data_IF_127835710578
#
_entry.id   IF_127835710578
#
_cell.length_a   1.000
_cell.length_b   1.000
_cell.length_c   1.000
_cell.angle_alpha   90.00
_cell.angle_beta   90.00
_cell.angle_gamma   90.00
#
_symmetry.space_group_name_H-M   'P 1'
#
loop_
_entity.id
_entity.type
_entity.pdbx_description
1 polymer ?
#
# COMPACT_ATOMS: atom_id res chain seq x y z
N UNK A 1 -17.52 0.13 -33.56
CA UNK A 1 -17.05 0.23 -32.43
C UNK A 1 -17.03 -0.72 -31.75
N UNK A 2 -15.52 -1.34 -31.25
CA UNK A 2 -15.42 -2.36 -30.62
C UNK A 2 -15.24 -2.25 -29.39
N UNK A 3 -16.16 -3.25 -28.13
CA UNK A 3 -15.89 -3.26 -27.08
C UNK A 3 -15.25 -4.09 -26.55
N UNK A 4 -13.86 -3.93 -26.63
CA UNK A 4 -12.54 -4.71 -26.40
C UNK A 4 -13.18 -4.85 -25.08
N UNK A 5 -13.25 -6.43 -24.61
CA UNK A 5 -13.52 -7.28 -23.43
C UNK A 5 -12.06 -7.42 -23.39
N UNK A 6 -11.51 -6.52 -22.45
CA UNK A 6 -10.14 -7.07 -21.65
C UNK A 6 -10.43 -8.59 -20.99
N UNK A 7 -9.64 -9.60 -21.43
CA UNK A 7 -9.37 -10.65 -21.39
C UNK A 7 -9.11 -10.81 -19.78
N UNK A 8 -9.18 -11.92 -19.13
CA UNK A 8 -8.95 -11.98 -17.26
C UNK A 8 -7.98 -12.04 -17.39
N UNK A 9 -6.13 -11.56 -17.96
CA UNK A 9 -5.20 -12.10 -17.79
C UNK A 9 -4.24 -10.51 -18.55
N UNK A 10 -4.74 -9.54 -18.97
CA UNK A 10 -4.30 -8.62 -19.54
C UNK A 10 -3.94 -7.86 -18.45
N UNK A 11 -1.99 -7.47 -17.41
CA UNK A 11 -1.95 -6.89 -17.16
C UNK A 11 -2.01 -5.01 -17.26
N UNK A 12 -2.73 -4.49 -16.48
CA UNK A 12 -2.84 -2.99 -16.82
C UNK A 12 -1.58 -2.20 -16.58
N UNK A 13 -0.81 -1.46 -17.26
CA UNK A 13 0.53 -1.36 -16.81
C UNK A 13 0.81 0.13 -16.18
N UNK A 14 -0.35 1.22 -16.44
CA UNK A 14 -0.74 2.10 -15.61
C UNK A 14 -0.78 1.73 -14.01
N UNK A 15 -1.45 0.42 -13.58
CA UNK A 15 -1.52 0.11 -12.45
C UNK A 15 -0.18 -0.44 -11.69
N UNK A 16 0.50 -1.31 -12.28
CA UNK A 16 1.59 -1.31 -12.18
C UNK A 16 2.53 -0.39 -11.72
N UNK A 17 2.63 1.16 -12.59
CA UNK A 17 3.23 2.13 -12.08
C UNK A 17 2.71 3.02 -11.30
N UNK A 18 1.50 2.73 -10.63
CA UNK A 18 0.80 3.48 -9.28
C UNK A 18 1.41 2.89 -8.01
N UNK A 19 1.20 1.68 -8.26
CA UNK A 19 1.77 0.36 -6.81
C UNK A 19 3.25 1.07 -7.09
N UNK A 20 3.57 0.56 -7.83
CA UNK A 20 5.12 1.10 -7.51
C UNK A 20 5.63 2.40 -6.99
N UNK A 21 4.52 3.69 -7.56
CA UNK A 21 5.02 4.66 -7.01
C UNK A 21 4.27 4.93 -5.57
N UNK A 22 3.01 4.01 -5.28
CA UNK A 22 2.89 4.14 -3.89
C UNK A 22 3.70 3.27 -2.67
N UNK A 23 4.08 2.29 -2.90
CA UNK A 23 5.25 2.07 -2.74
C UNK A 23 6.19 2.53 -1.93
N UNK A 24 6.80 3.42 -2.75
CA UNK A 24 8.37 4.19 -2.85
C UNK A 24 7.61 5.39 -1.95
N UNK A 25 6.70 6.23 -2.05
CA UNK A 25 6.16 6.95 -1.03
C UNK A 25 5.92 6.52 0.68
N UNK A 26 5.85 5.01 0.41
CA UNK A 26 5.27 4.47 2.09
C UNK A 26 6.77 4.39 2.53
N UNK A 27 7.80 3.79 1.59
CA UNK A 27 9.02 3.28 2.06
C UNK A 27 9.81 4.69 2.88
N UNK A 28 9.85 5.64 1.65
CA UNK A 28 10.20 6.78 2.03
C UNK A 28 10.06 7.42 3.07
N UNK A 29 8.92 7.81 3.43
CA UNK A 29 7.97 7.61 4.83
C UNK A 29 8.63 7.15 5.99
N UNK A 30 8.27 6.30 6.06
CA UNK A 30 9.15 5.05 6.94
C UNK A 30 10.70 5.21 7.57
N UNK A 31 11.52 5.68 6.26
CA UNK A 31 13.10 5.97 6.15
C UNK A 31 12.98 7.42 6.73
N UNK A 32 12.43 8.41 6.48
CA UNK A 32 12.72 9.60 6.70
C UNK A 32 12.15 9.96 7.75
N UNK A 33 11.34 9.22 8.24
CA UNK A 33 10.46 9.43 9.94
C UNK A 33 11.33 8.96 10.62
N UNK A 34 11.67 7.90 10.59
CA UNK A 34 12.57 6.96 11.21
C UNK A 34 14.43 7.51 11.15
N UNK A 35 14.84 8.53 10.24
CA UNK A 35 15.87 8.83 10.35
C UNK A 35 16.11 9.96 11.25
N UNK A 36 14.75 11.20 11.14
CA UNK A 36 14.29 11.93 11.67
C UNK A 36 14.20 11.78 13.32
N UNK A 37 13.56 11.09 13.65
CA UNK A 37 13.13 10.79 15.06
C UNK A 37 14.54 10.09 15.57
N UNK A 38 15.34 9.37 15.25
CA UNK A 38 17.21 9.06 15.48
C UNK A 38 17.65 10.05 15.94
N UNK A 39 18.12 11.24 15.49
CA UNK A 39 18.36 11.98 15.01
C UNK A 39 18.18 13.52 15.74
N UNK A 40 16.86 13.38 16.00
CA UNK A 40 16.08 14.41 16.75
C UNK A 40 16.09 15.80 15.90
N UNK A 41 16.00 15.54 14.47
CA UNK A 41 16.09 16.79 14.11
C UNK A 41 15.11 16.51 12.11
N UNK A 42 14.79 17.49 12.00
CA UNK A 42 14.03 17.23 10.35
C UNK A 42 14.55 17.45 9.55
N UNK A 43 14.74 16.87 8.47
CA UNK A 43 15.66 17.03 7.10
C UNK A 43 14.74 17.40 5.84
N UNK A 44 15.20 17.70 4.77
CA UNK A 44 14.84 18.28 3.44
C UNK A 44 13.73 17.53 2.76
N UNK A 45 13.92 16.05 3.41
CA UNK A 45 13.09 14.82 3.02
C UNK A 45 11.84 15.09 3.47
N UNK A 46 11.52 15.57 4.49
CA UNK A 46 10.15 15.73 4.93
C UNK A 46 9.07 16.45 4.93
N UNK A 47 10.08 17.61 3.59
CA UNK A 47 9.02 17.85 2.69
C UNK A 47 7.98 17.11 1.82
N UNK A 48 8.77 16.47 1.17
CA UNK A 48 8.09 15.17 0.07
C UNK A 48 7.34 14.23 0.94
N UNK A 49 7.69 13.84 1.89
CA UNK A 49 6.93 13.02 3.15
C UNK A 49 5.43 13.61 3.18
N UNK A 50 5.50 15.10 3.87
CA UNK A 50 4.13 15.89 3.95
C UNK A 50 3.81 16.05 2.53
N UNK A 51 4.50 16.52 1.41
CA UNK A 51 3.38 16.86 0.54
C UNK A 51 2.98 15.39 0.02
N UNK A 52 3.16 14.17 0.23
CA UNK A 52 2.77 12.92 0.13
C UNK A 52 1.61 12.66 0.86
N UNK A 53 1.75 12.95 2.20
CA UNK A 53 0.54 12.91 3.31
C UNK A 53 -0.54 12.63 2.90
N UNK A 54 -1.36 13.22 1.75
CA UNK A 54 -3.13 13.43 2.21
C UNK A 54 -3.41 12.35 1.03
N UNK A 55 -2.79 11.91 0.08
CA UNK A 55 -3.01 10.81 -0.99
C UNK A 55 -2.38 9.55 -0.71
N UNK A 56 -0.79 9.49 -0.13
CA UNK A 56 -0.05 8.28 -0.13
C UNK A 56 -1.37 6.70 0.44
N UNK A 57 -1.75 7.42 1.08
CA UNK A 57 -2.90 5.52 1.48
C UNK A 57 -3.86 5.58 1.21
N UNK A 58 -4.60 6.81 0.96
CA UNK A 58 -5.23 6.45 0.04
C UNK A 58 -5.30 5.78 -1.22
N UNK A 59 -4.32 6.18 -2.27
CA UNK A 59 -3.94 6.04 -3.19
C UNK A 59 -3.63 4.55 -3.15
N UNK A 60 -2.94 3.52 -1.99
CA UNK A 60 -2.85 2.68 -2.12
C UNK A 60 -4.05 1.73 -1.81
N UNK A 61 -5.01 1.93 -1.24
CA UNK A 61 -6.25 1.41 -0.70
C UNK A 61 -7.54 1.48 -2.28
N UNK A 62 -7.13 2.99 -2.33
CA UNK A 62 -7.84 2.59 -3.87
C UNK A 62 -7.32 1.63 -4.76
N UNK A 63 -6.43 1.63 -5.38
CA UNK A 63 -6.15 1.01 -5.74
C UNK A 63 -5.93 -0.63 -5.92
N UNK A 64 -6.02 -0.96 -4.38
CA UNK A 64 -6.35 -2.19 -3.60
C UNK A 64 -7.88 -2.61 -4.14
N UNK A 65 -8.67 -1.59 -4.63
CA UNK A 65 -10.05 -2.26 -4.60
C UNK A 65 -10.34 -2.00 -5.89
N UNK A 66 -9.75 -1.19 -7.34
CA UNK A 66 -10.15 -1.10 -8.40
C UNK A 66 -10.23 -2.89 -9.43
N UNK A 67 -10.20 -3.67 -8.82
CA UNK A 67 -10.11 -5.30 -9.41
C UNK A 67 -10.89 -5.84 -8.69
N UNK A 68 -12.13 -5.67 -7.47
CA UNK A 68 -12.60 -6.47 -6.40
C UNK A 68 -14.00 -6.68 -6.98
N UNK A 69 -14.56 -5.43 -7.97
CA UNK A 69 -15.73 -5.92 -9.04
C UNK A 69 -16.10 -7.48 -9.77
N UNK A 70 -14.59 -7.92 -10.31
CA UNK A 70 -13.64 -8.71 -11.09
C UNK A 70 -14.30 -10.02 -10.35
N UNK A 71 -14.47 -9.80 -9.48
CA UNK A 71 -14.10 -11.45 -8.26
C UNK A 71 -15.05 -11.45 -7.09
N UNK A 72 -15.51 -10.15 -6.81
CA UNK A 72 -16.48 -10.19 -5.58
C UNK A 72 -18.04 -10.95 -5.75
N UNK A 73 -18.13 -11.64 -7.03
CA UNK A 73 -19.31 -12.28 -7.33
C UNK A 73 -18.68 -13.84 -6.71
N UNK A 74 -17.42 -14.13 -7.16
CA UNK A 74 -17.64 -15.52 -6.45
C UNK A 74 -17.59 -15.80 -5.33
N UNK A 75 -18.06 -17.32 -5.24
CA UNK A 75 -18.16 -18.06 -3.63
C UNK A 75 -17.28 -17.24 -2.55
N UNK A 76 -18.30 -17.53 -1.45
CA UNK A 76 -17.36 -17.58 -0.84
C UNK A 76 -15.65 -18.36 0.01
N UNK A 77 -15.77 -19.21 -0.43
CA UNK A 77 -14.97 -20.22 -0.07
C UNK A 77 -13.22 -19.67 -0.77
N UNK A 78 -13.98 -19.47 -2.11
CA UNK A 78 -12.71 -19.00 -3.27
C UNK A 78 -12.77 -17.70 -3.25
N UNK A 79 -13.50 -16.94 -2.52
CA UNK A 79 -13.22 -15.52 -2.22
C UNK A 79 -12.40 -15.33 -0.88
N UNK A 80 -12.58 -15.80 -0.15
CA UNK A 80 -12.29 -16.34 1.47
C UNK A 80 -10.27 -16.50 1.47
N UNK A 81 -10.22 -17.59 0.21
CA UNK A 81 -8.67 -18.03 0.28
C UNK A 81 -8.06 -16.84 -0.22
N UNK A 82 -8.44 -15.91 -1.71
CA UNK A 82 -7.45 -14.98 -2.25
C UNK A 82 -7.65 -13.75 -1.32
N UNK A 83 -8.71 -13.48 -0.83
CA UNK A 83 -8.88 -12.01 -0.22
C UNK A 83 -8.30 -12.01 1.38
N UNK A 84 -8.90 -13.06 1.93
CA UNK A 84 -8.76 -13.07 3.39
C UNK A 84 -7.32 -14.02 3.50
N UNK A 85 -7.64 -15.11 3.44
CA UNK A 85 -6.22 -16.08 3.77
C UNK A 85 -4.82 -15.77 3.50
N UNK A 86 -4.82 -15.18 2.39
CA UNK A 86 -3.40 -14.88 1.62
C UNK A 86 -2.91 -13.52 2.14
N UNK A 87 -3.70 -12.95 2.70
CA UNK A 87 -3.31 -11.48 3.27
C UNK A 87 -2.82 -11.98 4.82
N UNK A 88 -3.70 -12.61 5.31
CA UNK A 88 -3.65 -13.42 6.81
C UNK A 88 -2.32 -14.19 7.05
N UNK A 89 -1.65 -15.00 5.71
CA UNK A 89 -0.79 -15.55 6.00
C UNK A 89 0.67 -14.88 6.00
N UNK A 90 0.32 -13.72 5.05
CA UNK A 90 1.50 -13.01 4.89
C UNK A 90 1.39 -12.12 5.99
N UNK A 91 0.44 -11.71 6.76
CA UNK A 91 0.55 -11.05 7.69
C UNK A 91 1.07 -11.74 8.89
N UNK A 92 0.81 -12.34 9.66
CA UNK A 92 1.41 -13.60 10.65
C UNK A 92 2.69 -14.13 10.54
N UNK A 93 3.26 -14.35 9.17
CA UNK A 93 4.51 -15.11 8.98
C UNK A 93 5.03 -13.76 8.93
N UNK A 94 5.15 -12.22 8.38
CA UNK A 94 6.13 -11.14 8.38
C UNK A 94 5.92 -10.49 9.92
N UNK A 95 4.54 -10.21 10.42
CA UNK A 95 4.11 -9.75 12.10
C UNK A 95 5.41 -10.57 12.67
N UNK A 96 5.75 -11.85 12.96
CA UNK A 96 6.65 -12.89 13.55
C UNK A 96 7.82 -12.21 13.62
N UNK A 97 8.20 -12.24 11.81
CA UNK A 97 9.55 -12.33 11.60
C UNK A 97 9.92 -11.03 12.45
N UNK A 98 8.96 -9.44 11.85
CA UNK A 98 9.61 -8.32 12.44
C UNK A 98 9.58 -8.34 14.05
N UNK A 99 8.56 -9.21 14.49
CA UNK A 99 8.61 -9.14 16.18
C UNK A 99 9.68 -9.60 16.80
N UNK A 100 10.31 -11.20 16.15
CA UNK A 100 11.51 -11.00 16.59
C UNK A 100 12.75 -10.54 16.43
N UNK A 101 12.62 -9.62 15.67
CA UNK A 101 13.53 -8.71 15.41
C UNK A 101 13.59 -7.70 16.59
N UNK A 102 12.18 -6.83 16.95
CA UNK A 102 12.44 -6.04 18.10
C UNK A 102 12.00 -6.60 19.34
N UNK A 103 11.70 -8.03 19.62
CA UNK A 103 11.72 -9.09 21.07
C UNK A 103 12.88 -8.22 22.03
N UNK A 104 14.07 -8.54 21.64
CA UNK A 104 15.18 -7.84 22.40
C UNK A 104 15.08 -6.94 23.23
N UNK A 105 14.62 -5.65 22.33
CA UNK A 105 14.45 -4.43 22.99
C UNK A 105 13.02 -4.61 23.52
N UNK A 106 11.72 -5.00 23.35
CA UNK A 106 11.08 -5.69 23.93
C UNK A 106 10.88 -6.09 25.77
N UNK A 107 11.71 -6.62 25.49
CA UNK A 107 12.24 -7.80 26.54
C UNK A 107 13.68 -6.67 27.63
N UNK A 108 14.08 -5.73 27.13
CA UNK A 108 14.66 -4.88 28.06
C UNK A 108 13.33 -3.89 28.46
N UNK A 109 12.20 -3.64 27.73
CA UNK A 109 11.09 -2.81 28.21
C UNK A 109 10.53 -3.43 29.09
N UNK A 110 9.98 -4.60 29.04
CA UNK A 110 8.79 -5.37 29.12
C UNK A 110 9.27 -6.71 29.70
N UNK A 111 10.20 -6.97 29.81
CA UNK A 111 10.31 -8.22 30.63
C UNK A 111 10.03 -9.12 29.68
N UNK A 112 10.17 -10.84 30.09
CA UNK A 112 9.93 -12.37 28.88
C UNK A 112 8.23 -12.32 28.68
N UNK A 113 7.83 -11.75 30.29
CA UNK A 113 5.94 -11.40 29.91
C UNK A 113 5.47 -11.02 29.19
N UNK A 114 5.91 -9.70 29.12
CA UNK A 114 5.70 -8.77 28.41
C UNK A 114 5.53 -8.74 27.05
N UNK A 115 6.73 -9.37 26.59
CA UNK A 115 7.20 -10.19 25.28
C UNK A 115 5.85 -10.60 24.63
N UNK A 116 5.67 -11.95 25.26
CA UNK A 116 4.52 -13.10 25.37
C UNK A 116 3.20 -12.20 25.17
N UNK A 117 2.52 -11.62 25.95
CA UNK A 117 1.62 -10.19 25.77
C UNK A 117 1.58 -9.60 24.81
N UNK A 118 2.76 -8.54 24.25
CA UNK A 118 3.11 -7.89 23.23
C UNK A 118 2.60 -8.77 21.49
N UNK A 119 3.55 -9.80 22.00
CA UNK A 119 3.03 -10.84 20.61
C UNK A 119 1.76 -11.21 20.16
N UNK A 120 0.71 -11.46 21.63
CA UNK A 120 -0.55 -11.93 21.33
C UNK A 120 -1.64 -10.80 21.11
N UNK A 121 -1.04 -9.58 21.02
CA UNK A 121 -1.68 -8.51 21.38
C UNK A 121 -1.63 -8.17 19.64
N UNK A 122 -0.31 -8.35 18.55
CA UNK A 122 -0.31 -8.34 17.75
C UNK A 122 -1.13 -9.01 16.91
N UNK A 123 -1.96 -9.74 17.26
CA UNK A 123 -3.04 -10.81 16.76
C UNK A 123 -4.14 -9.44 16.56
N UNK A 124 -4.67 -8.68 17.34
CA UNK A 124 -5.79 -8.25 17.45
C UNK A 124 -5.60 -6.16 16.86
N UNK A 125 -4.32 -5.53 17.77
CA UNK A 125 -3.55 -4.83 17.16
C UNK A 125 -2.61 -4.70 16.03
N UNK A 126 -3.11 -4.22 14.99
CA UNK A 126 -1.45 -4.84 13.75
C UNK A 126 0.16 -4.03 14.01
N UNK A 127 0.79 -5.22 14.11
CA UNK A 127 1.84 -4.70 14.16
C UNK A 127 3.54 -4.15 13.38
N UNK A 128 4.25 -2.81 14.12
CA UNK A 128 4.71 -2.17 12.84
C UNK A 128 4.20 -1.74 11.45
N UNK A 129 4.78 -2.18 10.57
CA UNK A 129 4.41 -1.38 9.34
C UNK A 129 3.24 -2.23 8.76
N UNK A 130 2.45 -2.91 9.17
CA UNK A 130 2.31 -4.00 8.48
C UNK A 130 0.40 -3.89 8.43
N UNK A 131 0.30 -2.93 9.44
CA UNK A 131 -1.39 -3.04 9.31
C UNK A 131 -1.70 -2.61 8.20
N UNK A 132 -1.44 -2.70 7.14
CA UNK A 132 -1.96 -2.27 5.82
C UNK A 132 -2.42 -3.66 5.03
N UNK A 133 -1.67 -4.75 5.19
CA UNK A 133 -1.99 -5.82 4.52
C UNK A 133 -2.88 -6.52 6.26
N UNK A 134 -2.91 -6.19 7.32
CA UNK A 134 -3.81 -6.41 8.25
C UNK A 134 -5.53 -6.00 7.81
N UNK A 135 -6.12 -4.74 7.34
CA UNK A 135 -6.92 -4.07 7.14
C UNK A 135 -7.53 -4.74 5.65
N UNK A 136 -6.68 -5.12 4.84
CA UNK A 136 -7.20 -5.41 3.57
C UNK A 136 -8.19 -6.73 3.17
N UNK A 137 -8.48 -7.63 4.33
CA UNK A 137 -9.19 -8.73 4.45
C UNK A 137 -10.28 -8.08 5.21
N UNK A 138 -10.26 -6.98 6.08
CA UNK A 138 -11.20 -6.59 6.41
C UNK A 138 -11.69 -5.94 5.61
N UNK A 139 -11.46 -4.47 4.90
CA UNK A 139 -12.24 -4.17 3.69
C UNK A 139 -12.84 -5.22 2.92
N UNK A 140 -12.21 -5.93 2.04
CA UNK A 140 -12.82 -6.69 1.36
C UNK A 140 -13.71 -7.96 2.36
N UNK A 141 -14.11 -8.05 3.20
CA UNK A 141 -15.13 -8.91 3.79
C UNK A 141 -16.51 -7.69 3.79
N UNK A 142 -15.92 -6.79 4.49
CA UNK A 142 -16.90 -6.09 4.74
C UNK A 142 -17.58 -5.23 3.29
N UNK A 143 -17.19 -5.10 2.30
CA UNK A 143 -17.29 -4.81 1.11
C UNK A 143 -18.65 -6.15 0.66
N UNK A 144 -18.00 -7.50 0.64
CA UNK A 144 -18.64 -8.17 0.06
C UNK A 144 -19.73 -8.44 1.11
N UNK A 145 -19.85 -7.93 2.48
CA UNK A 145 -21.11 -8.02 2.93
C UNK A 145 -22.07 -7.07 3.29
N UNK A 146 -21.93 -6.45 2.36
CA UNK A 146 -22.58 -4.84 2.36
C UNK A 146 -23.21 -4.50 0.53
N UNK A 147 -23.10 -5.96 -0.89
CA UNK A 147 -23.52 -5.89 -1.72
C UNK A 147 -24.90 -5.53 -1.79
N UNK A 148 -26.09 -5.62 -0.50
CA UNK A 148 -26.88 -5.94 -0.89
C UNK A 148 -27.72 -4.32 -0.65
N UNK A 149 -26.44 -3.27 -0.04
CA UNK A 149 -26.76 -1.87 0.07
C UNK A 149 -26.49 -1.44 -0.96
N UNK A 150 -27.54 0.08 -1.31
CA UNK A 150 -27.00 0.57 -2.52
C UNK A 150 -25.41 1.12 -2.62
N UNK A 151 -24.81 1.40 -3.57
CA UNK A 151 -23.35 1.62 -3.66
C UNK A 151 -23.16 2.84 -2.87
N UNK A 152 -23.98 4.17 -3.06
CA UNK A 152 -23.84 5.17 -2.65
C UNK A 152 -24.18 5.69 -0.93
N UNK A 153 -25.15 5.00 -0.74
CA UNK A 153 -25.25 4.57 0.90
C UNK A 153 -24.04 4.09 1.68
N UNK A 154 -23.33 3.27 1.62
CA UNK A 154 -21.62 2.71 1.73
C UNK A 154 -21.13 3.53 1.21
N UNK A 155 -20.65 4.21 0.33
CA UNK A 155 -20.10 5.30 0.30
C UNK A 155 -20.17 6.60 1.12
N UNK A 156 -21.34 7.03 1.45
CA UNK A 156 -21.67 7.83 1.82
C UNK A 156 -21.44 7.78 3.66
N UNK A 157 -21.31 6.89 4.00
CA UNK A 157 -21.33 6.31 5.59
C UNK A 157 -19.39 6.29 5.66
N UNK A 158 -18.79 5.85 4.68
CA UNK A 158 -17.25 5.69 4.68
C UNK A 158 -16.88 7.02 4.08
N UNK A 159 -17.45 8.14 3.58
CA UNK A 159 -17.12 9.52 3.63
C UNK A 159 -17.19 10.20 4.92
N UNK A 160 -18.33 9.84 5.62
CA UNK A 160 -18.63 10.40 6.42
C UNK A 160 -18.20 10.06 8.19
N UNK A 161 -17.34 8.97 8.00
CA UNK A 161 -16.54 8.21 8.84
C UNK A 161 -14.74 9.15 8.80
N UNK A 162 -14.59 8.81 7.54
CA UNK A 162 -13.15 9.98 7.12
C UNK A 162 -13.25 10.71 7.50
N UNK A 163 -14.44 12.02 7.31
CA UNK A 163 -14.74 12.70 7.76
C UNK A 163 -14.69 13.23 9.26
N UNK A 164 -15.52 12.55 10.27
CA UNK A 164 -15.25 12.02 11.45
C UNK A 164 -13.95 12.26 12.31
N UNK A 165 -13.02 11.95 11.64
CA UNK A 165 -11.79 11.92 12.13
C UNK A 165 -11.97 11.08 13.48
N UNK A 166 -12.31 9.65 13.72
CA UNK A 166 -12.40 8.81 14.72
C UNK A 166 -10.93 8.79 15.34
N UNK A 167 -10.78 8.56 16.44
CA UNK A 167 -9.18 8.65 17.10
C UNK A 167 -9.55 7.46 18.25
N UNK A 168 -9.73 6.60 18.17
CA UNK A 168 -10.57 5.42 18.94
C UNK A 168 -8.63 4.90 20.00
N UNK A 169 -7.88 5.28 19.77
CA UNK A 169 -6.48 4.83 20.02
C UNK A 169 -6.39 2.84 19.32
N UNK A 170 -7.42 2.43 18.89
CA UNK A 170 -6.95 1.08 17.87
C UNK A 170 -6.57 1.36 16.57
N UNK A 171 -5.87 1.02 16.28
CA UNK A 171 -5.23 1.29 14.45
C UNK A 171 -6.41 0.69 13.58
N UNK A 172 -6.56 -0.55 13.81
CA UNK A 172 -8.05 -0.73 12.92
C UNK A 172 -8.82 -0.23 13.14
N UNK A 173 -9.52 0.56 14.21
CA UNK A 173 -10.82 1.09 14.35
C UNK A 173 -10.34 2.58 13.76
N UNK A 174 -9.70 3.17 13.57
CA UNK A 174 -8.90 4.78 13.53
C UNK A 174 -8.78 4.60 11.91
N UNK A 175 -8.01 3.72 11.17
CA UNK A 175 -7.32 2.90 9.74
C UNK A 175 -8.60 2.65 9.37
N UNK A 176 -9.67 2.14 9.77
CA UNK A 176 -10.38 1.60 8.78
C UNK A 176 -11.34 2.63 8.50
N UNK A 177 -11.77 3.92 9.71
CA UNK A 177 -12.65 4.98 9.39
C UNK A 177 -12.53 5.60 8.17
N UNK A 178 -10.95 6.03 8.47
CA UNK A 178 -10.09 6.89 7.81
C UNK A 178 -10.01 6.59 6.14
N UNK A 179 -9.60 5.21 5.91
CA UNK A 179 -9.40 5.08 4.66
C UNK A 179 -9.79 4.04 3.76
N UNK A 180 -11.67 3.30 4.48
CA UNK A 180 -12.36 2.75 4.26
C UNK A 180 -13.21 2.91 2.71
N UNK A 181 -13.44 4.54 2.78
CA UNK A 181 -13.57 5.43 1.77
C UNK A 181 -13.22 5.09 0.42
N UNK A 182 -11.79 4.89 0.72
CA UNK A 182 -10.99 5.57 -0.75
C UNK A 182 -10.90 3.71 -1.38
N UNK A 183 -10.56 2.71 -0.23
CA UNK A 183 -10.72 1.51 -1.10
C UNK A 183 -12.35 1.19 -1.69
N UNK A 184 -13.41 1.58 -1.04
CA UNK A 184 -14.69 1.70 -2.00
C UNK A 184 -14.83 2.07 -2.52
N UNK A 185 -14.57 3.38 -3.07
CA UNK A 185 -14.26 4.55 -4.20
C UNK A 185 -13.32 3.31 -5.54
N UNK A 186 -12.00 2.79 -4.80
CA UNK A 186 -11.64 2.33 -6.41
C UNK A 186 -12.75 1.15 -6.52
N UNK A 187 -13.62 0.24 -6.01
CA UNK A 187 -14.01 -0.63 -6.04
C UNK A 187 -15.64 -0.32 -7.29
N UNK A 188 -16.07 0.84 -6.40
CA UNK A 188 -17.30 1.37 -7.68
C UNK A 188 -16.92 2.18 -8.27
N UNK A 189 -15.96 2.97 -8.37
CA UNK A 189 -15.43 3.87 -9.27
C UNK A 189 -14.66 3.61 -10.76
N UNK A 190 -14.39 1.81 -10.42
CA UNK A 190 -13.28 1.30 -11.10
C UNK A 190 -12.94 1.80 -12.60
N UNK A 191 -15.07 1.44 -13.27
CA UNK A 191 -14.98 2.09 -14.51
C UNK A 191 -14.84 3.25 -14.96
N UNK A 192 -14.53 3.64 -14.43
CA UNK A 192 -14.78 5.90 -14.08
C UNK A 192 -12.65 6.35 -14.20
N UNK A 193 -12.40 5.18 -13.21
CA UNK A 193 -10.68 5.53 -13.23
C UNK A 193 -9.62 4.63 -14.19
N UNK A 194 -10.52 3.37 -14.78
CA UNK A 194 -9.71 3.44 -16.12
C UNK A 194 -10.21 4.28 -17.37
N UNK A 195 -10.85 4.64 -17.84
CA UNK A 195 -11.51 5.99 -18.61
C UNK A 195 -10.48 7.32 -18.52
N UNK A 196 -10.49 7.68 -17.18
CA UNK A 196 -9.76 8.99 -16.38
C UNK A 196 -8.13 8.49 -17.10
N UNK A 197 -7.55 7.22 -16.56
CA UNK A 197 -6.34 6.56 -17.40
C UNK A 197 -6.30 6.91 -18.87
N UNK A 198 -7.30 6.39 -19.40
CA UNK A 198 -7.18 6.58 -21.06
C UNK A 198 -6.94 8.07 -21.69
N UNK A 199 -7.90 8.60 -20.99
CA UNK A 199 -8.27 9.94 -21.39
C UNK A 199 -6.75 10.90 -21.08
N UNK A 200 -6.14 10.70 -19.78
CA UNK A 200 -4.93 11.00 -19.41
C UNK A 200 -3.95 10.88 -21.03
N UNK A 201 -3.70 9.28 -21.10
CA UNK A 201 -3.27 8.91 -22.40
C UNK A 201 -3.34 9.29 -23.92
N UNK A 202 -4.24 9.87 -23.92
CA UNK A 202 -5.00 10.50 -25.30
C UNK A 202 -4.94 12.48 -25.42
N UNK A 203 -4.75 12.97 -24.08
CA UNK A 203 -4.31 14.32 -24.12
C UNK A 203 -3.39 14.52 -23.08
N UNK A 204 -1.76 14.17 -22.91
CA UNK A 204 -1.20 14.11 -21.62
C UNK A 204 -0.85 15.58 -21.65
N UNK A 205 -0.71 16.75 -22.54
CA UNK A 205 -0.63 18.03 -22.33
C UNK A 205 -1.51 18.64 -21.40
N UNK A 206 -2.86 18.35 -21.46
CA UNK A 206 -3.82 18.95 -20.47
C UNK A 206 -3.55 17.92 -18.78
N UNK A 207 -3.13 16.79 -19.12
CA UNK A 207 -3.23 15.90 -17.80
C UNK A 207 -2.28 16.81 -17.00
N UNK A 208 -0.79 17.01 -17.92
CA UNK A 208 0.09 18.40 -17.55
C UNK A 208 -0.11 19.41 -16.36
N UNK A 209 -0.73 19.99 -17.43
CA UNK A 209 -1.45 20.65 -16.90
C UNK A 209 -2.25 20.83 -15.55
N UNK A 210 -3.25 19.73 -15.62
CA UNK A 210 -4.13 19.26 -14.40
C UNK A 210 -3.47 19.18 -13.24
N UNK A 211 -2.15 18.19 -13.58
CA UNK A 211 -1.11 18.12 -12.31
C UNK A 211 -0.45 19.08 -11.44
N UNK A 212 0.06 20.20 -12.91
CA UNK A 212 0.55 21.37 -12.13
C UNK A 212 -0.63 22.02 -11.12
N UNK A 213 -2.00 22.21 -11.56
CA UNK A 213 -2.91 22.58 -10.93
C UNK A 213 -2.64 21.90 -9.43
N UNK A 214 -2.57 20.59 -9.41
CA UNK A 214 -3.25 20.03 -8.55
C UNK A 214 -1.76 19.89 -7.20
N UNK A 215 -0.81 20.08 -7.88
CA UNK A 215 0.44 19.49 -7.19
C UNK A 215 0.37 21.38 -6.39
N UNK A 216 0.48 22.70 -7.33
CA UNK A 216 0.32 23.79 -6.31
C UNK A 216 -0.83 23.79 -5.09
N UNK A 217 -2.35 23.31 -5.88
CA UNK A 217 -3.06 23.53 -4.81
C UNK A 217 -2.96 22.27 -3.35
N UNK A 218 -2.48 20.80 -3.92
CA UNK A 218 -2.07 20.31 -2.49
C UNK A 218 -0.62 20.89 -1.51
N UNK A 219 0.02 21.13 -2.21
CA UNK A 219 1.14 21.90 -1.57
C UNK A 219 0.71 22.87 -1.05
N UNK A 220 -0.03 23.79 -1.51
CA UNK A 220 -1.06 25.20 -0.78
C UNK A 220 -1.56 24.39 0.37
N UNK A 221 -2.32 23.64 0.85
CA UNK A 221 -3.08 22.99 1.83
C UNK A 221 -1.94 22.62 2.95
N UNK A 222 -0.73 21.86 2.54
CA UNK A 222 -0.13 20.78 3.17
C UNK A 222 1.03 22.29 4.00
N UNK A 223 1.35 23.22 3.08
CA UNK A 223 2.35 23.98 4.07
C UNK A 223 1.63 25.03 4.80
N UNK A 224 -0.06 25.04 4.56
CA UNK A 224 -0.58 25.83 5.49
C UNK A 224 -1.36 24.84 6.50
N UNK A 225 -0.85 23.94 6.96
CA UNK A 225 -1.03 22.38 7.90
C UNK A 225 -3.01 22.40 7.66
N UNK A 226 -3.48 22.57 6.68
CA UNK A 226 -4.72 22.57 6.60
C UNK A 226 -5.21 21.01 6.02
N UNK A 227 -4.16 20.20 5.60
CA UNK A 227 -4.18 18.85 4.75
C UNK A 227 -4.99 17.96 5.98
N UNK A 228 -4.86 17.93 7.33
CA UNK A 228 -5.71 17.15 8.20
C UNK A 228 -6.81 17.55 8.52
N UNK A 229 -7.65 18.44 8.13
CA UNK A 229 -8.93 19.10 8.49
C UNK A 229 -9.99 18.59 7.39
N UNK A 230 -10.94 18.40 8.57
CA UNK A 230 -12.48 17.90 8.26
C UNK A 230 -12.76 18.29 6.43
N UNK A 231 -13.44 17.11 5.82
CA UNK A 231 -13.71 17.26 4.61
C UNK A 231 -12.32 18.05 3.66
N UNK A 232 -11.46 18.45 4.09
CA UNK A 232 -9.48 19.06 2.79
C UNK A 232 -9.53 17.69 3.35
N UNK A 233 -9.08 16.90 4.15
CA UNK A 233 -8.23 15.75 3.95
C UNK A 233 -9.48 14.54 2.58
N UNK A 234 -10.39 14.18 2.89
CA UNK A 234 -11.14 13.44 1.65
C UNK A 234 -11.05 14.02 0.50
N UNK A 235 -11.09 15.39 0.66
CA UNK A 235 -10.49 16.06 -1.01
C UNK A 235 -9.51 16.16 -1.27
N UNK A 236 -8.62 16.13 -0.88
CA UNK A 236 -6.77 16.14 -1.21
C UNK A 236 -6.67 14.39 -1.19
N UNK A 237 -7.19 13.81 -0.78
CA UNK A 237 -7.50 12.68 -0.84
C UNK A 237 -7.32 11.61 -1.63
N UNK A 238 -8.91 11.72 -2.52
CA UNK A 238 -9.41 11.57 -3.39
C UNK A 238 -8.80 12.28 -4.73
N UNK A 239 -9.13 14.07 -4.53
CA UNK A 239 -8.02 14.17 -5.89
C UNK A 239 -6.82 13.64 -6.35
N UNK A 240 -6.26 13.34 -5.14
CA UNK A 240 -4.25 12.72 -4.92
C UNK A 240 -4.15 11.78 -5.75
N UNK A 241 -5.42 10.56 -5.11
CA UNK A 241 -5.65 9.59 -6.25
C UNK A 241 -5.87 9.58 -7.48
N UNK A 242 -6.86 10.54 -8.22
CA UNK A 242 -6.67 10.80 -9.60
C UNK A 242 -5.60 11.59 -10.02
N UNK A 243 -4.61 12.22 -9.17
CA UNK A 243 -3.34 12.27 -9.68
C UNK A 243 -2.48 11.71 -9.78
N UNK A 244 -2.28 10.36 -8.93
CA UNK A 244 -1.39 9.25 -8.91
C UNK A 244 -1.92 8.55 -10.19
N UNK A 245 -3.17 8.77 -10.14
CA UNK A 245 -3.51 7.72 -11.63
C UNK A 245 -3.07 8.21 -13.33
N UNK A 246 -3.27 9.86 -13.28
CA UNK A 246 -2.63 10.66 -14.12
C UNK A 246 -1.30 10.20 -14.30
N UNK A 247 -0.42 10.43 -12.98
CA UNK A 247 1.35 10.46 -13.34
C UNK A 247 1.27 9.04 -13.71
N UNK A 248 0.60 7.99 -13.27
CA UNK A 248 0.72 6.36 -13.31
C UNK A 248 0.52 6.17 -14.64
N UNK A 249 -0.25 6.82 -15.71
CA UNK A 249 -0.95 6.66 -16.94
C UNK A 249 0.08 7.30 -17.87
N UNK A 250 0.71 8.69 -17.78
CA UNK A 250 1.80 9.19 -18.19
C UNK A 250 3.09 8.50 -18.27
N UNK A 251 3.44 7.85 -17.10
CA UNK A 251 4.75 6.64 -17.07
C UNK A 251 4.60 5.82 -18.27
N UNK A 252 3.07 5.31 -17.96
CA UNK A 252 3.03 3.66 -19.13
C UNK A 252 3.01 3.95 -20.52
N UNK A 253 2.76 5.31 -20.94
CA UNK A 253 2.37 5.96 -21.75
C UNK A 253 3.81 6.27 -22.68
N UNK A 254 5.08 6.63 -21.97
CA UNK A 254 6.02 7.12 -21.93
C UNK A 254 7.32 5.70 -22.07
N UNK A 255 6.69 5.13 -21.23
CA UNK A 255 7.58 3.77 -20.90
C UNK A 255 8.82 4.33 -20.19
N UNK A 256 8.93 5.52 -19.33
CA UNK A 256 9.97 6.06 -18.47
C UNK A 256 9.65 5.21 -17.52
N UNK A 257 10.65 5.20 -16.58
CA UNK A 257 10.80 4.80 -15.39
C UNK A 257 10.25 2.93 -14.87
N UNK A 258 10.51 2.13 -15.99
CA UNK A 258 10.69 0.87 -15.68
C UNK A 258 10.73 0.40 -14.46
N UNK A 259 11.66 1.11 -13.91
CA UNK A 259 12.02 0.10 -12.34
C UNK A 259 10.71 0.28 -11.80
N UNK A 260 10.26 1.37 -11.25
CA UNK A 260 9.18 1.62 -10.90
C UNK A 260 7.40 1.09 -11.71
N UNK A 261 7.85 0.55 -12.75
CA UNK A 261 6.72 -0.50 -12.62
C UNK A 261 7.32 -1.78 -12.33
N UNK A 262 8.27 -2.39 -12.15
CA UNK A 262 8.93 -3.35 -11.69
C UNK A 262 8.43 -3.99 -10.31
N UNK A 263 8.74 -2.58 -9.33
CA UNK A 263 8.35 -2.65 -7.98
C UNK A 263 6.91 -2.80 -8.19
N UNK A 264 6.38 -2.26 -8.81
CA UNK A 264 4.42 -2.16 -8.04
C UNK A 264 3.86 -3.85 -9.14
N UNK A 265 4.93 -4.12 -9.30
CA UNK A 265 4.60 -5.72 -9.85
C UNK A 265 5.02 -6.47 -8.92
N UNK A 266 6.27 -6.26 -7.89
CA UNK A 266 6.08 -6.83 -6.84
C UNK A 266 6.21 -6.24 -5.58
N UNK A 267 5.14 -4.96 -5.61
CA UNK A 267 4.79 -4.12 -4.53
C UNK A 267 4.65 -5.04 -3.39
N UNK A 268 4.10 -5.86 -2.87
CA UNK A 268 3.91 -6.83 -2.00
C UNK A 268 4.89 -7.19 -1.34
N UNK A 269 5.71 -7.66 -2.03
CA UNK A 269 7.46 -8.11 -2.06
C UNK A 269 8.09 -6.96 -0.73
N UNK A 270 8.64 -5.58 -1.48
CA UNK A 270 8.67 -4.40 -1.22
C UNK A 270 8.42 -4.26 0.65
N UNK A 271 6.94 -4.28 0.02
CA UNK A 271 5.88 -3.55 1.51
C UNK A 271 6.22 -5.09 2.43
N UNK A 272 6.20 -6.17 2.49
CA UNK A 272 6.83 -6.91 3.55
C UNK A 272 8.20 -6.84 4.40
N UNK A 273 9.27 -6.69 3.13
CA UNK A 273 10.45 -7.01 3.49
C UNK A 273 11.13 -5.68 3.49
N UNK A 274 10.89 -4.45 3.43
CA UNK A 274 11.68 -3.03 3.32
C UNK A 274 12.40 -3.02 4.93
N UNK A 275 11.41 -2.85 5.40
CA UNK A 275 11.83 -2.59 7.06
C UNK A 275 13.04 -3.46 7.68
N UNK A 276 13.46 -4.63 7.00
CA UNK A 276 15.20 -5.32 7.16
C UNK A 276 16.29 -4.19 6.32
N UNK A 277 16.06 -3.85 5.45
CA UNK A 277 17.22 -3.12 4.59
C UNK A 277 17.13 -1.27 5.35
N UNK A 278 15.71 -1.26 5.30
CA UNK A 278 15.74 -0.01 6.17
C UNK A 278 16.25 0.42 7.46
N UNK A 279 16.27 -0.93 8.33
CA UNK A 279 16.73 -0.68 9.26
C UNK A 279 18.50 -0.87 9.87
N UNK A 280 18.56 -1.66 9.08
CA UNK A 280 20.19 -1.96 9.03
C UNK A 280 20.65 -1.09 8.67
N UNK A 281 20.72 -0.39 7.11
CA UNK A 281 21.30 0.94 6.72
C UNK A 281 20.92 2.03 7.29
N UNK A 282 19.55 2.68 8.28
CA UNK A 282 19.42 3.46 8.87
C UNK A 282 20.72 3.33 10.31
N UNK A 283 20.92 2.19 11.23
CA UNK A 283 21.85 2.09 11.76
C UNK A 283 23.25 2.39 11.73
N UNK A 284 23.58 1.40 10.43
CA UNK A 284 25.10 1.79 9.92
C UNK A 284 25.25 3.58 9.56
N UNK A 285 24.45 3.93 8.68
CA UNK A 285 24.85 5.38 7.83
C UNK A 285 24.64 5.99 9.53
N UNK A 286 23.67 6.36 10.45
CA UNK A 286 23.57 7.36 11.68
C UNK A 286 24.75 6.90 12.34
N UNK A 287 25.09 5.65 13.05
CA UNK A 287 26.23 5.20 13.80
C UNK A 287 27.93 5.88 13.02
N UNK A 288 28.30 5.53 11.85
CA UNK A 288 29.24 5.91 10.98
C UNK A 288 29.60 7.51 10.77
N UNK A 289 28.40 8.42 10.93
CA UNK A 289 28.52 9.43 10.94
C UNK A 289 29.21 10.02 9.34
N UNK A 290 29.47 9.12 8.48
CA UNK A 290 29.89 9.29 7.03
C UNK A 290 29.12 10.49 6.42
N UNK A 291 27.73 10.40 6.72
CA UNK A 291 26.80 11.62 5.73
C UNK A 291 26.49 12.46 6.81
N UNK A 292 26.76 14.21 6.88
CA UNK A 292 26.35 15.08 7.94
C UNK A 292 24.88 15.11 7.12
N UNK A 293 24.59 15.01 6.02
CA UNK A 293 23.42 15.43 5.80
C UNK A 293 21.65 14.52 5.89
N UNK A 294 20.96 14.94 6.65
CA UNK A 294 19.99 13.53 7.15
C UNK A 294 19.28 13.95 6.18
N UNK A 295 18.81 14.13 5.18
CA UNK A 295 17.64 14.10 3.86
C UNK A 295 18.65 13.13 2.73
N UNK A 296 19.76 13.17 2.75
CA UNK A 296 20.48 12.35 1.75
C UNK A 296 20.57 10.97 2.95
N UNK A 297 21.26 10.62 4.04
CA UNK A 297 20.87 9.77 4.31
C UNK A 297 19.35 9.42 4.74
N UNK A 298 18.43 10.11 4.65
CA UNK A 298 16.65 9.05 4.57
C UNK A 298 16.74 8.74 3.06
N UNK A 299 16.76 9.07 2.08
CA UNK A 299 17.03 9.12 0.63
C UNK A 299 17.51 7.70 0.30
N UNK A 300 19.52 6.70 0.79
CA UNK A 300 19.61 6.29 1.49
C UNK A 300 19.41 5.00 1.67
N UNK A 301 18.55 5.36 2.77
CA UNK A 301 17.78 4.42 3.86
C UNK A 301 16.85 3.64 2.97
N UNK A 302 15.68 4.90 2.06
CA UNK A 302 15.17 4.53 1.48
C UNK A 302 15.47 3.54 0.09
N UNK A 303 16.77 3.86 -0.57
CA UNK A 303 17.17 3.19 -1.86
C UNK A 303 17.53 2.04 -1.26
N UNK A 304 18.12 1.74 0.09
CA UNK A 304 18.52 0.75 0.71
C UNK A 304 17.07 -0.56 1.16
N UNK A 305 16.27 -0.01 1.27
CA UNK A 305 14.84 -1.05 2.15
C UNK A 305 14.13 -1.14 0.81
N UNK A 306 14.35 -0.56 -0.47
CA UNK A 306 13.84 -0.77 -1.53
C UNK A 306 14.34 -2.04 -2.10
N UNK A 307 15.63 -1.89 -2.28
CA UNK A 307 16.91 -2.84 -2.77
C UNK A 307 17.02 -3.68 -2.25
N UNK A 308 17.19 -3.82 -0.81
CA UNK A 308 17.22 -5.16 0.29
C UNK A 308 16.10 -5.78 0.00
N UNK A 309 14.95 -5.23 0.28
CA UNK A 309 13.97 -6.76 -0.13
C UNK A 309 13.81 -6.99 -1.43
N UNK A 310 14.14 -6.13 -2.76
CA UNK A 310 14.25 -6.89 -4.05
C UNK A 310 15.37 -7.84 -4.26
N UNK A 311 16.07 -7.45 -3.30
CA UNK A 311 17.48 -8.64 -3.47
C UNK A 311 17.03 -9.57 -2.26
N UNK A 312 16.63 -9.75 -1.25
CA UNK A 312 15.89 -10.89 -0.37
C UNK A 312 15.14 -11.74 -1.28
N UNK A 313 14.12 -11.22 -2.08
CA UNK A 313 13.14 -11.81 -3.16
C UNK A 313 13.95 -12.75 -3.90
N UNK A 314 14.94 -11.88 -4.95
CA UNK A 314 15.44 -12.99 -5.63
C UNK A 314 16.45 -14.32 -4.92
N UNK A 315 17.13 -13.85 -4.05
CA UNK A 315 18.18 -14.63 -3.12
C UNK A 315 16.76 -15.53 -2.89
N UNK A 316 15.77 -15.59 -2.35
CA UNK A 316 15.34 -16.51 -2.01
C UNK A 316 13.95 -17.29 -2.76
N UNK A 317 14.00 -17.07 -3.77
CA UNK A 317 13.10 -17.00 -5.09
C UNK A 317 13.46 -18.59 -5.19
N UNK A 318 14.56 -19.25 -5.05
CA UNK A 318 15.39 -20.21 -5.85
C UNK A 318 15.83 -21.36 -4.84
N UNK A 319 15.21 -21.05 -4.02
CA UNK A 319 15.84 -21.81 -2.66
C UNK A 319 14.16 -22.40 -1.26
N UNK A 320 14.34 -23.54 -0.86
CA UNK A 320 12.83 -23.50 0.24
C UNK A 320 12.62 -22.42 0.83
N UNK A 321 12.85 -21.02 0.86
CA UNK A 321 12.24 -19.89 1.30
C UNK A 321 11.36 -19.18 0.85
N UNK A 322 11.30 -19.87 -0.40
CA UNK A 322 10.32 -18.86 -1.13
C UNK A 322 8.83 -18.80 -0.59
N UNK A 323 8.42 -19.70 0.90
CA UNK A 323 7.48 -19.52 1.12
C UNK A 323 7.18 -17.75 1.66
N UNK A 324 8.51 -17.21 1.80
CA UNK A 324 8.33 -15.95 2.33
C UNK A 324 7.73 -14.79 1.70
N UNK A 325 7.71 -15.18 0.21
CA UNK A 325 6.27 -14.35 -0.96
C UNK A 325 5.86 -15.12 -1.62
N UNK A 326 5.87 -16.37 -1.50
CA UNK A 326 4.47 -17.10 -2.15
C UNK A 326 4.06 -17.76 -1.06
N UNK A 327 2.76 -17.67 -0.86
CA UNK A 327 1.89 -18.51 -0.31
C UNK A 327 1.77 -20.47 -0.65
N UNK A 328 2.37 -21.53 0.51
CA UNK A 328 2.71 -22.24 -0.03
C UNK A 328 1.16 -23.05 0.03
N UNK A 329 1.08 -24.63 -0.48
CA UNK A 329 0.41 -25.06 -0.61
C UNK A 329 -0.61 -25.83 0.41
N UNK A 330 -0.61 -26.14 1.35
CA UNK A 330 -1.20 -26.07 2.33
C UNK A 330 -1.99 -24.72 3.29
N UNK A 331 -1.35 -23.58 2.86
CA UNK A 331 -2.11 -22.41 3.40
C UNK A 331 -3.20 -22.11 2.47
N UNK A 332 -3.40 -23.00 1.74
CA UNK A 332 -4.78 -22.78 0.76
C UNK A 332 -5.94 -23.61 1.07
N UNK A 333 -7.50 -22.70 1.39
CA UNK A 333 -8.39 -23.33 1.23
C UNK A 333 -8.78 -24.13 0.21
N UNK A 334 -8.40 -23.90 -1.02
CA UNK A 334 -9.05 -24.46 -2.32
C UNK A 334 -7.45 -24.89 -2.64
N UNK A 335 -7.40 -26.30 -3.57
CA UNK A 335 -6.62 -26.98 -4.74
C UNK A 335 -6.83 -26.18 -5.71
N UNK A 336 -5.12 -25.62 -6.13
CA UNK A 336 -5.29 -25.15 -7.69
C UNK A 336 -6.30 -26.20 -8.49
N UNK A 337 -6.86 -25.67 -8.98
CA UNK A 337 -8.06 -26.58 -10.40
C UNK A 337 -6.78 -27.55 -10.91
N UNK A 338 -6.58 -28.73 -10.99
CA UNK A 338 -5.84 -29.42 -11.82
C UNK A 338 -6.48 -28.77 -13.03
N UNK A 339 -5.66 -28.58 -14.05
CA UNK A 339 -6.01 -27.92 -15.30
C UNK A 339 -6.17 -29.74 -15.97
N UNK A 340 -7.65 -29.75 -16.46
CA UNK A 340 -7.62 -31.08 -17.43
C UNK A 340 -6.94 -30.17 -18.62
N UNK A 341 -5.97 -31.22 -18.78
CA UNK A 341 -5.26 -31.41 -20.09
C UNK A 341 -6.38 -31.82 -20.69
N UNK A 342 -7.44 -31.00 -22.01
CA UNK A 342 -8.05 -31.50 -22.90
C UNK A 342 -7.20 -32.54 -23.73
N UNK A 343 -7.54 -33.76 -23.66
CA UNK A 343 -6.85 -34.36 -25.35
C UNK A 343 -6.96 -33.28 -26.08
N UNK A 344 -5.78 -33.35 -27.59
CA UNK A 344 -5.99 -32.74 -28.22
C UNK A 344 -6.59 -33.12 -29.39
N UNK A 345 -8.09 -33.00 -29.93
CA UNK A 345 -8.07 -33.23 -31.68
C UNK A 345 -7.46 -32.28 -32.20
#
# INVERSE_FOLDING_TARGET
>A
MGTGTLTSHERVDWVDYAKGFCIVMVVMMHSTLGVEAAAGQTSWMHAFVAFAKPFRMPDFFMISGLFLARVIARDWRTYLDRKVVHFVYFYVLWMTIQFAFKAPALAAEHGAIGVVKCYAESFIEPFGTLWFIYLLPIFFVTTKLTLRVPPLIIFALAAALEIAHIETGWTVVDEFAARFVYFYAGYILATRIFAIAAAVQARPWLAAAGLTVWALFNGFYVVLGLDAKQFISLTLGLVGTVAVVAVSALMAKSHVFVALRYLGKNSIVVYLAFFLGMAASRSALLKTGLIPDLGTVALLVTASGIAGAVALFWAVRAMPLRFLFARPAWARLQDKPKFALQPAE
#
